data_IF_047506522409
#
_entry.id   IF_047506522409
#
_cell.length_a   1.000
_cell.length_b   1.000
_cell.length_c   1.000
_cell.angle_alpha   90.00
_cell.angle_beta   90.00
_cell.angle_gamma   90.00
#
_symmetry.space_group_name_H-M   'P 1'
#
loop_
_entity.id
_entity.type
_entity.pdbx_description
1 polymer ?
#
# COMPACT_ATOMS: atom_id res chain seq x y z
N UNK A 1 -18.06 0.58 10.82
CA UNK A 1 -16.55 -0.11 11.17
C UNK A 1 -15.94 -0.43 9.70
N UNK A 2 -14.53 0.12 10.00
CA UNK A 2 -13.55 -0.36 8.90
C UNK A 2 -13.48 -2.25 8.85
N UNK A 3 -13.58 -2.23 7.45
CA UNK A 3 -13.27 -3.60 7.01
C UNK A 3 -12.41 -4.36 5.75
N UNK A 4 -11.45 -5.02 5.54
CA UNK A 4 -10.26 -5.39 4.48
C UNK A 4 -11.10 -6.71 4.24
N UNK A 5 -11.41 -7.03 2.73
CA UNK A 5 -11.53 -8.63 1.78
C UNK A 5 -10.81 -7.97 1.17
N UNK A 6 -10.48 -9.65 0.57
CA UNK A 6 -9.89 -10.06 -0.65
C UNK A 6 -10.74 -9.41 -1.70
N UNK A 7 -10.38 -9.10 -2.81
CA UNK A 7 -11.04 -8.62 -4.57
C UNK A 7 -11.24 -10.30 -5.09
N UNK A 8 -12.12 -10.26 -6.31
CA UNK A 8 -12.85 -11.38 -6.41
C UNK A 8 -12.08 -12.04 -7.59
N UNK A 9 -10.66 -11.71 -8.12
CA UNK A 9 -9.84 -12.45 -8.77
C UNK A 9 -8.67 -12.20 -8.07
N UNK A 10 -8.64 -11.16 -6.78
CA UNK A 10 -7.25 -11.56 -5.97
C UNK A 10 -5.98 -10.80 -6.47
N UNK A 11 -6.30 -9.68 -6.74
CA UNK A 11 -5.46 -8.84 -7.26
C UNK A 11 -4.80 -7.74 -6.05
N UNK A 12 -5.84 -8.09 -5.26
CA UNK A 12 -6.07 -7.19 -4.04
C UNK A 12 -6.96 -7.45 -2.66
N UNK A 13 -7.20 -5.93 -2.18
CA UNK A 13 -7.91 -5.96 -1.00
C UNK A 13 -9.19 -4.83 -1.77
N UNK A 14 -10.67 -5.30 -1.19
CA UNK A 14 -11.35 -3.98 -0.99
C UNK A 14 -11.51 -3.37 0.33
N UNK A 15 -11.13 -2.32 0.34
CA UNK A 15 -11.31 -1.34 1.82
C UNK A 15 -12.18 -1.07 1.73
N UNK A 16 -13.33 -1.24 2.78
CA UNK A 16 -14.48 -1.03 3.35
C UNK A 16 -14.62 -0.18 4.16
N UNK A 17 -15.76 0.68 4.58
CA UNK A 17 -16.22 1.51 5.56
C UNK A 17 -17.56 2.56 5.73
N UNK A 18 -17.97 2.75 6.34
CA UNK A 18 -19.02 3.86 6.62
C UNK A 18 -18.27 5.22 6.15
N UNK A 19 -19.34 6.54 6.19
CA UNK A 19 -18.52 7.55 5.99
C UNK A 19 -17.57 7.89 7.40
N UNK A 20 -18.00 7.73 8.24
CA UNK A 20 -17.70 8.33 9.87
C UNK A 20 -15.98 7.14 9.71
N UNK A 21 -15.98 5.96 9.81
CA UNK A 21 -14.41 5.33 9.81
C UNK A 21 -14.29 5.40 8.45
N UNK A 22 -14.17 5.95 7.43
CA UNK A 22 -13.42 6.27 6.35
C UNK A 22 -13.01 7.93 6.36
N UNK A 23 -13.81 8.63 6.91
CA UNK A 23 -12.99 10.14 7.39
C UNK A 23 -11.91 9.91 8.41
N UNK A 24 -12.23 9.46 9.46
CA UNK A 24 -11.61 8.89 10.63
C UNK A 24 -10.19 8.25 10.38
N UNK A 25 -10.54 7.31 9.63
CA UNK A 25 -8.60 6.31 8.44
C UNK A 25 -8.03 7.83 7.65
N UNK A 26 -9.11 8.62 7.05
CA UNK A 26 -8.47 9.44 6.19
C UNK A 26 -7.64 10.60 6.96
N UNK A 27 -8.28 11.05 7.94
CA UNK A 27 -7.30 12.41 9.09
C UNK A 27 -6.50 11.30 9.79
N UNK A 28 -6.59 10.33 10.29
CA UNK A 28 -5.34 9.74 10.72
C UNK A 28 -4.04 9.60 10.29
N UNK A 29 -4.65 9.02 8.54
CA UNK A 29 -3.43 9.30 7.29
C UNK A 29 -3.25 10.21 7.54
N UNK A 30 -3.82 11.09 7.10
CA UNK A 30 -2.95 12.88 6.69
C UNK A 30 -2.20 13.70 7.73
N UNK A 31 -2.41 13.05 9.30
CA UNK A 31 -1.78 13.39 10.25
C UNK A 31 -0.18 12.85 10.29
N UNK A 32 0.30 11.69 8.95
CA UNK A 32 1.19 11.13 8.81
C UNK A 32 2.09 11.01 7.58
N UNK A 33 1.46 12.37 6.72
CA UNK A 33 2.24 12.90 5.58
C UNK A 33 2.19 14.30 5.30
N UNK A 34 3.00 15.28 4.56
CA UNK A 34 3.00 16.29 4.49
C UNK A 34 3.29 16.99 5.93
N UNK A 35 3.96 16.95 6.52
CA UNK A 35 4.24 17.78 7.33
C UNK A 35 5.38 18.71 6.91
N UNK A 36 5.14 19.97 6.53
CA UNK A 36 6.69 21.08 6.04
C UNK A 36 7.86 20.78 6.88
N UNK A 37 7.62 20.78 8.25
CA UNK A 37 8.90 20.48 8.97
C UNK A 37 9.74 19.49 9.10
N UNK A 38 9.56 18.13 7.83
CA UNK A 38 10.49 17.26 7.78
C UNK A 38 10.75 16.45 5.64
N UNK A 39 10.58 18.51 5.49
CA UNK A 39 10.37 17.85 3.78
C UNK A 39 12.04 18.16 3.51
N UNK A 40 12.90 18.26 4.69
CA UNK A 40 14.76 18.22 4.29
C UNK A 40 15.53 17.02 4.50
N UNK A 41 14.39 15.98 5.15
CA UNK A 41 14.84 14.65 5.81
C UNK A 41 14.19 13.40 4.40
N UNK A 42 15.83 12.69 4.56
CA UNK A 42 15.89 12.03 2.91
C UNK A 42 14.71 10.67 3.23
N UNK A 43 13.92 10.75 2.16
CA UNK A 43 12.75 9.96 1.92
C UNK A 43 11.80 10.22 2.51
N UNK A 44 11.96 10.88 2.69
CA UNK A 44 9.90 11.35 3.23
C UNK A 44 9.38 12.05 2.22
N UNK A 45 9.84 12.70 0.72
CA UNK A 45 9.30 12.68 -0.51
C UNK A 45 8.76 11.39 -0.90
N UNK A 46 9.50 10.47 -1.03
CA UNK A 46 8.57 9.10 -1.32
C UNK A 46 7.87 8.05 -0.65
N UNK A 47 7.91 8.37 1.00
CA UNK A 47 6.58 8.14 1.84
C UNK A 47 5.60 8.25 1.64
N UNK A 48 5.70 9.89 1.52
CA UNK A 48 4.27 10.73 1.10
C UNK A 48 3.83 10.58 -0.08
N UNK A 49 4.70 10.28 -1.24
CA UNK A 49 3.77 10.01 -2.55
C UNK A 49 2.96 8.39 -2.43
N UNK A 50 3.37 7.52 -1.18
CA UNK A 50 3.19 6.12 -0.87
C UNK A 50 1.30 6.39 -0.07
N UNK A 51 1.45 7.55 0.74
CA UNK A 51 0.70 7.53 1.76
C UNK A 51 -0.50 8.44 1.02
N UNK A 52 -0.19 9.29 0.22
CA UNK A 52 -1.01 10.32 -0.29
C UNK A 52 -1.86 9.82 -1.45
N UNK A 53 -1.20 8.81 -2.38
CA UNK A 53 -2.23 8.42 -3.05
C UNK A 53 -2.95 6.70 -2.32
N UNK A 54 -2.90 6.67 -1.12
CA UNK A 54 -3.68 5.90 -0.24
C UNK A 54 -5.01 6.95 -0.09
N UNK A 55 -4.55 7.49 0.75
CA UNK A 55 -5.55 8.66 1.50
C UNK A 55 -6.48 9.20 0.33
N UNK A 56 -5.79 9.82 -1.00
CA UNK A 56 -6.52 10.04 -2.32
C UNK A 56 -7.86 8.90 -2.42
N UNK A 57 -7.29 7.42 -2.59
CA UNK A 57 -8.04 6.80 -2.45
C UNK A 57 -9.63 6.65 -1.41
N UNK A 58 -9.09 6.36 -0.53
CA UNK A 58 -10.11 6.67 1.01
C UNK A 58 -11.05 8.03 0.76
N UNK A 59 -10.38 9.32 0.24
CA UNK A 59 -11.32 10.13 0.64
C UNK A 59 -12.38 10.07 -0.92
N UNK A 60 -11.72 9.38 -1.57
CA UNK A 60 -12.58 9.24 -3.30
C UNK A 60 -13.62 8.02 -2.93
N UNK A 61 -13.41 7.36 -1.96
CA UNK A 61 -14.42 6.21 -1.68
C UNK A 61 -16.00 7.20 -0.71
N UNK A 62 -15.42 7.54 0.06
CA UNK A 62 -16.39 8.47 0.99
C UNK A 62 -17.26 9.56 -0.05
N UNK A 63 -16.34 9.85 -0.95
CA UNK A 63 -16.85 11.36 -1.77
C UNK A 63 -18.03 10.32 -2.82
N UNK A 64 -18.24 9.06 -2.36
CA UNK A 64 -18.97 8.48 -3.67
C UNK A 64 -18.99 7.87 -4.55
N UNK A 65 -17.21 8.29 -5.06
CA UNK A 65 -16.45 7.86 -6.37
C UNK A 65 -15.46 6.34 -6.55
N UNK A 66 -15.75 5.98 -5.40
CA UNK A 66 -15.52 4.74 -5.93
C UNK A 66 -16.51 3.57 -5.86
N UNK A 67 -16.17 2.29 -4.77
CA UNK A 67 -16.98 1.64 -4.10
C UNK A 67 -18.76 1.91 -3.59
N UNK A 68 -19.34 1.76 -3.83
CA UNK A 68 -20.35 1.61 -2.74
C UNK A 68 -21.46 0.57 -2.23
N UNK A 69 -22.05 0.29 -1.32
CA UNK A 69 -22.83 -0.81 -1.04
C UNK A 69 -23.75 -0.16 0.03
N UNK A 70 -25.12 -0.91 -0.53
CA UNK A 70 -26.33 -0.35 0.35
C UNK A 70 -26.45 -1.04 1.61
N UNK A 71 -25.71 -1.94 1.96
CA UNK A 71 -25.56 -3.29 3.18
C UNK A 71 -24.24 -3.48 3.64
N UNK A 72 -24.31 -3.34 5.11
CA UNK A 72 -23.27 -3.96 5.40
C UNK A 72 -22.79 -4.97 5.33
N UNK A 73 -21.57 -5.91 5.24
CA UNK A 73 -20.95 -6.63 4.69
C UNK A 73 -21.15 -7.78 6.21
N UNK A 74 -20.65 -7.01 7.04
CA UNK A 74 -20.51 -7.58 8.82
C UNK A 74 -21.21 -7.72 9.94
N UNK A 75 -21.94 -6.25 9.61
CA UNK A 75 -23.18 -5.97 10.32
C UNK A 75 -24.36 -5.95 9.73
N UNK A 76 -25.57 -5.90 9.83
CA UNK A 76 -27.04 -5.81 9.42
C UNK A 76 -27.16 -4.53 9.79
N UNK A 77 -26.46 -3.14 9.26
CA UNK A 77 -26.69 -1.72 9.79
C UNK A 77 -27.39 -1.61 8.23
N UNK A 78 -28.61 -0.21 8.04
CA UNK A 78 -29.12 -0.19 7.11
C UNK A 78 -28.16 1.05 6.45
N UNK A 79 -27.03 1.37 6.89
CA UNK A 79 -26.42 2.63 6.70
C UNK A 79 -25.37 2.05 5.36
N UNK A 80 -25.41 3.00 4.10
CA UNK A 80 -24.08 3.19 3.32
C UNK A 80 -22.66 2.49 3.46
N UNK A 81 -22.05 1.53 3.24
CA UNK A 81 -20.68 1.48 2.87
C UNK A 81 -20.30 1.74 1.87
N UNK A 82 -18.90 2.54 1.93
CA UNK A 82 -18.30 3.36 0.61
C UNK A 82 -17.05 2.35 0.82
N UNK A 83 -16.16 1.92 -0.44
CA UNK A 83 -14.91 1.49 -0.58
C UNK A 83 -13.89 1.71 -1.65
N UNK A 84 -12.83 1.35 -1.55
CA UNK A 84 -11.60 1.33 -2.89
C UNK A 84 -11.18 0.17 -2.75
N UNK A 85 -10.72 0.04 -4.27
CA UNK A 85 -9.56 -1.06 -4.55
C UNK A 85 -8.10 -0.77 -4.43
N UNK A 86 -7.53 -1.70 -3.13
CA UNK A 86 -5.98 -1.62 -3.47
C UNK A 86 -5.62 -2.89 -3.95
N UNK A 87 -3.94 -2.96 -4.68
CA UNK A 87 -3.50 -4.22 -5.00
C UNK A 87 -2.55 -4.44 -3.54
N UNK A 88 -2.16 -5.46 -2.99
CA UNK A 88 -1.72 -6.26 -1.66
C UNK A 88 -0.34 -5.62 -1.77
N UNK A 89 0.51 -5.47 -2.62
CA UNK A 89 1.41 -4.23 -2.18
C UNK A 89 1.65 -2.97 -1.96
N UNK A 90 0.59 -2.32 -2.70
CA UNK A 90 0.18 -0.99 -2.74
C UNK A 90 -0.26 -1.01 -0.83
N UNK A 91 -0.74 -1.72 -0.39
CA UNK A 91 -1.59 -1.92 1.23
C UNK A 91 -0.26 -2.17 2.17
N UNK A 92 0.42 -3.01 1.42
CA UNK A 92 1.83 -2.98 2.13
C UNK A 92 2.64 -2.22 2.35
N UNK A 93 3.00 -1.85 1.39
CA UNK A 93 3.84 -0.34 1.28
C UNK A 93 3.33 1.13 2.08
N UNK A 94 1.73 1.15 2.33
CA UNK A 94 0.91 2.38 3.05
C UNK A 94 1.66 1.10 4.21
N UNK A 95 1.34 0.18 4.97
CA UNK A 95 1.44 -0.05 6.23
C UNK A 95 2.89 0.31 7.15
N UNK A 96 3.72 -0.56 5.49
CA UNK A 96 4.95 -0.03 6.21
C UNK A 96 5.68 1.40 6.41
N UNK A 97 4.73 2.19 5.62
CA UNK A 97 5.07 3.98 5.04
C UNK A 97 4.13 4.23 6.85
N UNK A 98 3.60 4.09 6.77
CA UNK A 98 2.81 5.03 7.74
C UNK A 98 3.20 4.63 9.51
N UNK A 99 3.81 3.08 9.63
CA UNK A 99 4.36 2.80 10.71
C UNK A 99 6.07 3.20 10.76
N UNK A 100 7.07 3.98 9.71
CA UNK A 100 7.72 4.63 10.10
C UNK A 100 7.72 5.78 10.28
N UNK A 101 6.48 6.44 9.85
CA UNK A 101 6.37 7.86 10.48
C UNK A 101 5.91 8.18 11.37
N UNK A 102 5.27 7.32 11.92
CA UNK A 102 4.78 7.19 13.55
C UNK A 102 6.19 6.67 14.54
N UNK A 103 7.54 7.00 13.99
CA UNK A 103 9.11 7.55 14.77
C UNK A 103 9.19 8.72 14.69
N UNK A 104 8.20 9.90 13.78
CA UNK A 104 8.81 11.24 13.51
C UNK A 104 7.45 11.93 14.23
N UNK A 105 6.57 11.33 14.22
CA UNK A 105 5.16 12.35 14.64
C UNK A 105 4.73 11.63 16.19
N UNK A 106 4.39 12.57 17.04
CA UNK A 106 3.56 12.53 17.73
C UNK A 106 1.98 11.57 17.76
N UNK A 107 1.87 10.80 18.01
CA UNK A 107 0.20 9.94 17.42
C UNK A 107 -0.76 9.91 18.99
N UNK A 108 -1.73 9.71 18.76
CA UNK A 108 -2.79 9.79 19.89
C UNK A 108 -2.81 8.42 20.08
N UNK A 109 -3.44 7.91 21.58
CA UNK A 109 -3.70 6.33 21.35
C UNK A 109 -4.91 5.98 19.91
N UNK A 110 -6.19 6.91 19.83
CA UNK A 110 -7.06 6.68 18.82
C UNK A 110 -6.01 6.31 17.66
N UNK A 111 -5.30 7.34 16.93
CA UNK A 111 -4.38 7.22 15.91
C UNK A 111 -3.88 5.31 15.67
N UNK A 112 -3.29 5.61 17.20
CA UNK A 112 -2.47 3.62 16.87
C UNK A 112 -3.66 2.77 17.02
N UNK A 113 -4.42 3.23 17.11
CA UNK A 113 -6.06 2.20 17.30
C UNK A 113 -6.60 1.84 15.66
N UNK A 114 -6.35 3.13 15.07
CA UNK A 114 -6.89 2.94 14.21
C UNK A 114 -5.84 2.02 12.93
N UNK A 115 -4.44 2.13 12.93
CA UNK A 115 -3.72 1.79 12.42
C UNK A 115 -3.53 0.32 12.57
N UNK A 116 -3.72 0.17 13.70
CA UNK A 116 -3.67 -1.45 14.09
C UNK A 116 -5.25 -2.39 13.73
N UNK A 117 -6.20 -1.03 13.56
CA UNK A 117 -7.31 -1.70 12.83
C UNK A 117 -6.96 -2.16 11.65
N UNK A 118 -6.05 -1.42 10.87
CA UNK A 118 -5.88 -1.72 9.50
C UNK A 118 -5.38 -2.71 8.84
N UNK A 119 -3.64 -2.87 9.62
CA UNK A 119 -2.93 -3.77 10.06
C UNK A 119 -3.90 -5.26 10.40
N UNK A 120 -4.69 -5.70 11.30
CA UNK A 120 -5.02 -6.49 11.46
C UNK A 120 -6.58 -6.88 10.50
N UNK A 121 -7.08 -6.23 9.68
CA UNK A 121 -8.24 -6.44 8.82
C UNK A 121 -7.70 -6.43 7.41
N UNK A 122 -6.47 -6.38 6.95
CA UNK A 122 -5.28 -6.63 6.18
C UNK A 122 -4.63 -8.05 6.59
N UNK A 123 -4.30 -8.32 7.30
CA UNK A 123 -4.02 -9.46 7.68
C UNK A 123 -4.84 -10.60 8.02
N UNK A 124 -5.79 -10.35 8.06
CA UNK A 124 -7.07 -11.12 7.94
C UNK A 124 -8.06 -11.79 6.54
N UNK A 125 -7.69 -10.76 5.88
CA UNK A 125 -8.10 -10.51 4.39
C UNK A 125 -6.94 -11.63 3.53
N UNK A 126 -5.65 -11.23 4.07
CA UNK A 126 -4.65 -12.33 3.18
C UNK A 126 -5.03 -13.77 4.09
N UNK A 127 -5.30 -13.89 5.06
CA UNK A 127 -5.21 -15.37 5.56
C UNK A 127 -6.46 -15.63 4.93
N UNK A 128 -7.89 -15.14 4.62
CA UNK A 128 -8.99 -15.68 4.24
C UNK A 128 -8.68 -16.01 2.84
N UNK A 129 -7.76 -15.11 1.87
CA UNK A 129 -7.87 -15.55 0.89
C UNK A 129 -6.97 -16.28 0.40
N UNK A 130 -5.67 -16.52 0.82
CA UNK A 130 -4.93 -17.68 0.98
C UNK A 130 -4.14 -17.82 2.32
N UNK A 131 -3.76 -18.54 3.29
CA UNK A 131 -3.04 -19.00 4.20
C UNK A 131 -1.89 -18.87 4.13
N UNK A 132 -1.12 -20.03 3.25
CA UNK A 132 -0.02 -20.04 2.87
C UNK A 132 0.96 -19.13 2.30
N UNK A 133 0.11 -18.41 1.62
CA UNK A 133 0.73 -16.99 1.00
C UNK A 133 0.98 -15.90 2.63
N UNK A 134 -0.31 -15.85 2.84
CA UNK A 134 -0.29 -15.00 4.04
C UNK A 134 0.38 -15.24 5.39
N UNK A 135 1.21 -16.29 5.41
CA UNK A 135 1.95 -16.82 6.72
C UNK A 135 3.41 -16.27 6.34
N UNK A 136 3.23 -16.15 5.47
CA UNK A 136 4.97 -15.57 4.65
C UNK A 136 4.56 -14.16 4.73
N UNK A 137 3.31 -13.63 3.82
CA UNK A 137 3.52 -12.04 3.74
C UNK A 137 3.04 -11.12 4.93
N UNK A 138 2.85 -12.17 6.36
CA UNK A 138 2.28 -11.26 7.75
C UNK A 138 3.54 -10.58 8.15
N UNK A 139 5.04 -11.64 7.44
CA UNK A 139 6.06 -10.89 8.17
C UNK A 139 6.37 -9.14 7.54
N UNK A 140 5.85 -8.73 6.58
CA UNK A 140 5.87 -7.78 5.81
C UNK A 140 5.39 -6.61 6.33
N UNK A 141 4.03 -6.63 6.70
CA UNK A 141 2.94 -5.92 7.81
C UNK A 141 4.17 -5.57 8.97
N UNK A 142 4.92 -6.37 9.57
CA UNK A 142 5.71 -6.68 10.61
C UNK A 142 7.03 -5.34 10.67
N UNK A 143 7.38 -5.24 9.33
CA UNK A 143 8.44 -4.44 9.11
C UNK A 143 9.70 -4.94 8.21
N UNK A 144 9.36 -6.24 7.34
CA UNK A 144 10.44 -6.79 5.93
C UNK A 144 11.09 -5.44 5.43
N UNK A 145 9.53 -4.91 4.89
CA UNK A 145 9.89 -3.73 3.90
C UNK A 145 10.72 -2.88 4.75
N UNK A 146 11.84 -2.16 3.69
CA UNK A 146 12.90 -1.29 4.34
C UNK A 146 12.03 0.03 4.01
N UNK A 147 11.22 0.95 4.86
CA UNK A 147 10.54 2.04 4.75
C UNK A 147 11.16 3.48 4.44
N UNK A 148 13.22 3.24 5.16
CA UNK A 148 13.81 4.28 5.00
C UNK A 148 14.36 4.74 3.79
N UNK A 149 14.30 3.83 2.62
CA UNK A 149 14.60 4.09 1.34
C UNK A 149 14.05 5.38 1.12
N UNK A 150 15.46 6.32 0.33
CA UNK A 150 14.95 7.44 -0.04
C UNK A 150 13.97 7.37 -1.40
N UNK A 151 14.06 6.22 -2.02
CA UNK A 151 12.89 5.83 -3.50
C UNK A 151 12.34 4.58 -3.12
N UNK A 152 11.78 4.26 -1.87
CA UNK A 152 10.61 3.67 -1.79
C UNK A 152 9.90 3.53 -2.66
N UNK A 153 8.90 4.80 -3.31
CA UNK A 153 8.07 4.87 -4.25
C UNK A 153 8.52 4.10 -5.54
N UNK A 154 9.53 4.21 -6.01
CA UNK A 154 10.18 3.73 -7.22
C UNK A 154 9.92 2.19 -6.58
N UNK A 155 10.15 1.35 -5.94
CA UNK A 155 10.20 0.14 -5.18
C UNK A 155 9.45 -0.19 -5.68
N UNK A 156 7.98 -0.09 -4.25
CA UNK A 156 6.42 0.09 -4.54
C UNK A 156 5.98 -0.16 -5.73
N UNK A 157 6.28 0.70 -7.45
CA UNK A 157 5.88 1.26 -8.38
C UNK A 157 6.26 -0.26 -9.64
N UNK A 158 7.67 -0.37 -9.24
CA UNK A 158 7.97 -1.58 -9.82
C UNK A 158 7.39 -2.59 -9.83
N UNK A 159 7.38 -3.19 -8.66
CA UNK A 159 6.66 -4.28 -7.56
C UNK A 159 5.58 -4.62 -8.38
N UNK A 160 4.99 -2.99 -7.64
CA UNK A 160 3.09 -3.37 -8.65
C UNK A 160 3.53 -3.68 -9.80
N UNK A 161 4.24 -3.23 -10.86
CA UNK A 161 3.96 -3.35 -12.68
C UNK A 161 3.97 -4.68 -12.73
N UNK A 162 5.82 -5.36 -12.30
CA UNK A 162 5.63 -7.05 -12.18
C UNK A 162 4.18 -7.43 -12.10
N UNK A 163 3.74 -7.52 -10.36
CA UNK A 163 2.84 -8.66 -10.18
C UNK A 163 1.47 -8.13 -11.05
N UNK A 164 0.98 -6.39 -11.47
CA UNK A 164 0.28 -6.53 -12.48
C UNK A 164 0.51 -7.40 -13.71
N UNK A 165 1.56 -7.99 -14.31
CA UNK A 165 1.73 -8.41 -15.37
C UNK A 165 1.88 -9.99 -14.94
N UNK A 166 1.83 -10.87 -14.18
CA UNK A 166 1.94 -12.00 -13.06
C UNK A 166 0.92 -12.52 -14.04
N UNK A 167 0.15 -14.10 -13.76
CA UNK A 167 -1.09 -14.33 -14.21
C UNK A 167 -1.49 -14.60 -12.68
N UNK A 168 -2.92 -13.92 -12.31
CA UNK A 168 -3.86 -14.15 -11.70
C UNK A 168 -4.03 -15.04 -10.68
N UNK A 169 -4.81 -14.64 -9.36
CA UNK A 169 -5.34 -16.25 -8.51
C UNK A 169 -3.86 -16.21 -6.87
N UNK A 170 -4.17 -17.17 -6.68
CA UNK A 170 -3.21 -17.56 -5.25
C UNK A 170 -1.42 -18.05 -5.82
N UNK A 171 -1.86 -18.16 -7.25
CA UNK A 171 -0.57 -18.27 -7.70
C UNK A 171 0.59 -17.29 -7.55
N UNK A 172 0.16 -16.03 -8.06
CA UNK A 172 0.94 -14.68 -7.91
C UNK A 172 0.89 -14.24 -6.50
N UNK A 173 -0.20 -14.46 -5.89
CA UNK A 173 -0.08 -13.93 -4.45
C UNK A 173 1.12 -14.38 -3.93
N UNK A 174 0.86 -15.98 -3.77
CA UNK A 174 2.43 -16.59 -3.31
C UNK A 174 3.49 -15.69 -3.51
N UNK A 175 3.69 -15.91 -4.52
CA UNK A 175 4.86 -15.11 -5.20
C UNK A 175 5.43 -14.04 -4.71
N UNK A 176 4.57 -13.16 -4.47
CA UNK A 176 4.92 -11.59 -3.42
C UNK A 176 5.54 -11.36 -3.08
N UNK A 177 6.17 -12.91 -1.96
CA UNK A 177 7.08 -12.28 -0.76
C UNK A 177 8.40 -12.44 -2.24
N UNK A 178 8.95 -13.07 -2.96
CA UNK A 178 10.17 -13.09 -3.68
C UNK A 178 9.94 -11.81 -4.76
N UNK A 179 8.75 -11.30 -5.30
CA UNK A 179 8.93 -9.95 -5.34
C UNK A 179 9.38 -8.90 -4.49
N UNK A 180 8.71 -8.65 -2.93
CA UNK A 180 9.07 -7.91 -2.09
C UNK A 180 10.52 -7.86 -1.92
N UNK A 181 11.13 -9.02 -2.18
CA UNK A 181 12.81 -8.87 -1.39
C UNK A 181 13.44 -7.40 -1.96
N UNK A 182 12.95 -7.38 -2.98
CA UNK A 182 13.60 -5.75 -3.98
C UNK A 182 13.10 -4.88 -2.81
N UNK A 183 12.42 -4.77 -2.39
CA UNK A 183 12.41 -3.68 -1.00
C UNK A 183 12.48 -4.02 0.45
N UNK A 184 13.64 -5.06 0.65
CA UNK A 184 13.95 -5.85 1.80
C UNK A 184 15.54 -4.79 1.72
N UNK A 185 15.92 -4.61 2.46
CA UNK A 185 17.71 -4.20 2.66
C UNK A 185 18.34 -5.31 2.72
N UNK A 186 19.52 -5.43 2.30
CA UNK A 186 20.57 -6.37 2.78
C UNK A 186 20.32 -7.55 1.70
N UNK A 187 19.37 -7.58 0.84
CA UNK A 187 18.86 -8.47 -0.21
C UNK A 187 19.49 -8.17 -1.59
N UNK A 188 19.74 -9.27 -2.37
CA UNK A 188 20.44 -9.10 -3.56
C UNK A 188 19.32 -8.36 -4.64
N UNK A 189 18.47 -8.90 -4.56
CA UNK A 189 17.33 -7.59 -5.26
C UNK A 189 16.75 -6.65 -5.08
N UNK A 190 17.44 -6.51 -3.70
CA UNK A 190 17.37 -4.99 -3.59
C UNK A 190 18.72 -4.17 -3.70
N UNK A 191 19.33 -4.98 -3.71
CA UNK A 191 20.80 -4.25 -4.57
C UNK A 191 21.09 -4.23 -5.77
N UNK A 192 20.58 -4.96 -6.70
CA UNK A 192 20.55 -4.99 -8.33
C UNK A 192 19.48 -3.92 -8.48
N UNK A 193 18.48 -4.01 -7.82
CA UNK A 193 17.39 -2.83 -8.63
C UNK A 193 17.98 -1.22 -7.60
N UNK A 194 18.54 -1.09 -7.11
CA UNK A 194 19.64 0.00 -6.69
C UNK A 194 20.50 0.38 -7.64
N UNK A 195 21.00 -0.66 -7.94
CA UNK A 195 22.50 -0.26 -8.97
C UNK A 195 21.84 -0.01 -10.35
N UNK A 196 20.27 -0.55 -10.76
CA UNK A 196 19.72 -0.34 -12.21
C UNK A 196 19.36 1.09 -12.47
N UNK A 197 18.42 1.64 -10.95
CA UNK A 197 18.26 3.04 -10.72
C UNK A 197 19.29 3.70 -10.78
N UNK A 198 20.37 3.57 -10.40
CA UNK A 198 21.76 4.35 -10.26
C UNK A 198 22.40 4.49 -11.78
N UNK A 199 22.03 3.67 -12.65
CA UNK A 199 22.46 3.57 -13.82
C UNK A 199 21.65 4.07 -14.42
N UNK A 200 20.54 4.14 -14.71
CA UNK A 200 19.53 5.00 -14.97
C UNK A 200 19.28 6.46 -14.89
N UNK A 201 19.59 6.96 -13.67
CA UNK A 201 19.94 7.92 -13.48
C UNK A 201 21.39 9.22 -14.26
N UNK A 202 21.95 7.81 -14.07
CA UNK A 202 23.12 8.51 -15.07
C UNK A 202 23.13 8.38 -16.47
N UNK A 203 22.26 7.47 -16.76
CA UNK A 203 22.08 7.53 -18.44
C UNK A 203 21.17 8.56 -18.77
N UNK A 204 20.07 9.39 -17.58
CA UNK A 204 19.19 10.56 -18.25
C UNK A 204 19.60 11.86 -17.24
N UNK A 205 21.08 11.55 -17.07
CA UNK A 205 21.35 12.72 -16.40
C UNK A 205 20.67 13.41 -15.13
N UNK A 206 19.62 12.65 -13.96
CA UNK A 206 18.92 13.21 -13.35
C UNK A 206 19.16 12.47 -12.13
N UNK A 207 18.53 12.94 -10.84
CA UNK A 207 18.54 12.36 -9.74
C UNK A 207 17.27 10.75 -10.19
N UNK A 208 17.61 10.21 -8.97
CA UNK A 208 16.97 8.77 -8.91
C UNK A 208 15.64 8.84 -8.38
N UNK A 209 15.03 10.28 -7.83
CA UNK A 209 13.72 10.27 -7.33
C UNK A 209 12.80 10.86 -8.94
N UNK A 210 13.70 11.64 -9.43
CA UNK A 210 12.88 12.21 -10.85
C UNK A 210 12.66 10.71 -11.88
N UNK A 211 13.17 9.68 -11.70
CA UNK A 211 13.20 8.60 -12.95
C UNK A 211 11.96 8.55 -12.23
N UNK A 212 11.09 7.93 -13.69
CA UNK A 212 9.75 7.80 -14.18
C UNK A 212 10.00 5.83 -14.64
N UNK A 213 8.68 5.26 -13.97
CA UNK A 213 8.98 3.71 -14.30
C UNK A 213 8.61 3.47 -16.11
N UNK A 214 9.06 3.03 -16.79
CA UNK A 214 8.98 2.42 -17.63
C UNK A 214 7.38 1.26 -17.71
N UNK A 215 6.26 1.60 -17.35
CA UNK A 215 5.34 0.34 -17.73
C UNK A 215 4.11 0.60 -18.59
N UNK A 216 5.04 0.96 -19.82
CA UNK A 216 4.05 0.57 -21.20
C UNK A 216 3.52 -0.68 -21.34
N UNK A 217 4.08 -1.89 -20.64
CA UNK A 217 3.79 -3.34 -20.83
C UNK A 217 2.64 -3.66 -19.50
N UNK A 218 2.22 -2.70 -18.62
CA UNK A 218 1.27 -2.90 -17.98
C UNK A 218 -0.11 -2.01 -18.55
N UNK A 219 -1.05 -3.08 -18.97
CA UNK A 219 -2.68 -2.70 -19.38
C UNK A 219 -3.69 -2.72 -18.20
N UNK A 220 -3.02 -1.30 -17.67
CA UNK A 220 -4.12 -0.52 -16.26
C UNK A 220 -5.32 -1.02 -16.16
N UNK A 221 -6.57 -0.30 -17.65
CA UNK A 221 -7.28 -0.32 -17.92
C UNK A 221 -8.10 -1.77 -17.94
N UNK A 222 -7.36 -3.24 -18.18
CA UNK A 222 -7.72 -4.35 -17.86
C UNK A 222 -7.79 -5.11 -16.79
N UNK A 223 -7.70 -4.44 -15.96
CA UNK A 223 -6.51 -4.50 -14.62
C UNK A 223 -8.17 -5.40 -13.88
N UNK A 224 -8.68 -7.01 -13.71
CA UNK A 224 -9.38 -7.32 -12.93
C UNK A 224 -9.56 -7.64 -11.51
N UNK A 225 -10.15 -6.64 -10.80
CA UNK A 225 -9.77 -6.95 -9.20
C UNK A 225 -10.38 -7.97 -8.72
#
# INVERSE_FOLDING_TARGET
MLFIKPTKKGLGVELWGNYDDLTLLYEVTANLWNKESNLNNDGFESRDKIISSFSYEVRKSYEESRLISEHGYYIFSESKYYGCQLSWIHLLFVISALRYNTRYYSISELDQSILMQLEYWFEKAMFSYDPQGASVLSNYIKGNIYSGNPNLYLYMRRINAEYFCMPRGKKSFRQLPNLLKTACNYTDEYSTYEKSLEKSAKQFDCKISALELNDDNVNYEDLQW
#
